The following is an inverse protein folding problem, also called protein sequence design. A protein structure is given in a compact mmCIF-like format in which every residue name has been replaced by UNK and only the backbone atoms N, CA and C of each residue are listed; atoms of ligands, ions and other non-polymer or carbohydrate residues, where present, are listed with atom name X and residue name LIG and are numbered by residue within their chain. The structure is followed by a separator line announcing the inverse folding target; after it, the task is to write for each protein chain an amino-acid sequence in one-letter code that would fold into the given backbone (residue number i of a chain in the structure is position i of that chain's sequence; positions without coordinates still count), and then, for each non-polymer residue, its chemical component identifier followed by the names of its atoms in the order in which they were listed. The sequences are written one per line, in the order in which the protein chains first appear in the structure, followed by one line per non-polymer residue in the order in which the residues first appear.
data_IF_871195434155
#
_entry.id   IF_871195434155
#
_cell.length_a   1.000
_cell.length_b   1.000
_cell.length_c   1.000
_cell.angle_alpha   90.00
_cell.angle_beta   90.00
_cell.angle_gamma   90.00
#
_symmetry.space_group_name_H-M   'P 1'
#
loop_
_entity.id
_entity.type
_entity.pdbx_description
1 polymer ?
#
# COMPACT_ATOMS: atom_id res chain seq x y z
N UNK A 1 1.06 -6.76 -27.81
CA UNK A 1 0.09 -6.59 -27.04
C UNK A 1 0.55 -5.63 -26.48
N UNK A 2 -0.29 -4.19 -26.28
CA UNK A 2 0.14 -3.13 -25.47
C UNK A 2 0.11 -3.47 -24.28
N UNK A 3 0.98 -3.24 -23.14
CA UNK A 3 1.07 -3.55 -21.65
C UNK A 3 0.04 -2.10 -21.07
N UNK A 4 -0.28 -2.79 -19.84
CA UNK A 4 -0.82 -1.75 -19.14
C UNK A 4 0.59 -0.84 -18.31
N UNK A 5 0.21 0.60 -18.64
CA UNK A 5 1.97 1.66 -18.08
C UNK A 5 1.49 2.34 -16.56
N UNK A 6 2.31 1.55 -15.91
CA UNK A 6 2.01 2.45 -14.67
C UNK A 6 2.88 4.26 -14.85
N UNK A 7 2.59 4.94 -14.96
CA UNK A 7 3.07 6.74 -14.81
C UNK A 7 2.89 7.19 -13.83
N UNK A 8 1.84 6.91 -12.92
CA UNK A 8 0.93 7.72 -11.82
C UNK A 8 0.02 8.57 -12.20
N UNK A 9 -0.58 9.22 -11.41
CA UNK A 9 -1.65 9.78 -11.85
C UNK A 9 -1.53 11.63 -12.31
N UNK A 10 -1.61 12.21 -13.48
CA UNK A 10 -1.81 12.90 -13.90
C UNK A 10 -2.57 14.04 -13.89
N UNK A 11 -2.15 15.34 -14.28
CA UNK A 11 -2.45 16.75 -14.01
C UNK A 11 -3.27 16.75 -12.54
N UNK A 12 -3.63 18.01 -12.43
CA UNK A 12 -3.75 18.74 -10.98
C UNK A 12 -2.14 19.73 -10.79
N UNK A 13 -2.51 20.40 -10.00
CA UNK A 13 -1.54 21.06 -8.90
C UNK A 13 -1.77 21.70 -7.81
N UNK A 14 -0.46 21.40 -6.73
CA UNK A 14 -0.20 21.92 -5.37
C UNK A 14 0.78 23.42 -6.02
N UNK A 15 0.32 24.13 -4.86
CA UNK A 15 1.09 25.31 -4.79
C UNK A 15 2.55 25.36 -4.22
N UNK A 16 3.80 25.73 -5.18
CA UNK A 16 4.92 24.83 -4.55
C UNK A 16 5.01 23.82 -4.64
N UNK A 17 4.30 22.48 -5.34
CA UNK A 17 4.39 21.27 -5.91
C UNK A 17 4.67 21.39 -7.12
N UNK A 18 5.95 20.56 -7.57
CA UNK A 18 5.29 19.63 -9.45
C UNK A 18 4.52 19.14 -9.65
N UNK A 19 3.57 18.54 -8.29
CA UNK A 19 2.39 17.58 -8.73
C UNK A 19 1.61 17.93 -7.39
N UNK A 20 0.10 17.45 -7.27
CA UNK A 20 -0.95 17.48 -6.11
C UNK A 20 -0.19 16.10 -5.48
N UNK A 21 -0.34 17.37 -3.28
CA UNK A 21 0.31 16.75 -2.87
C UNK A 21 -0.77 15.51 -2.21
N UNK A 22 -0.19 13.83 -2.03
CA UNK A 22 -1.42 13.19 -1.08
C UNK A 22 -1.56 13.90 0.20
N UNK A 23 -2.90 13.85 0.14
CA UNK A 23 -3.36 14.21 1.64
C UNK A 23 -3.23 13.25 2.98
N UNK A 24 -3.10 13.85 4.21
CA UNK A 24 -3.49 12.82 5.39
C UNK A 24 -4.83 12.47 5.49
N UNK A 25 -5.84 11.40 5.76
CA UNK A 25 -6.73 10.58 5.61
C UNK A 25 -7.56 11.58 6.44
N UNK A 26 -7.04 12.11 7.62
CA UNK A 26 -7.75 12.74 8.63
C UNK A 26 -8.49 13.96 8.23
N UNK A 27 -7.54 14.48 6.94
CA UNK A 27 -7.93 15.97 6.85
C UNK A 27 -9.01 15.61 5.16
N UNK A 28 -8.82 15.08 4.27
CA UNK A 28 -9.42 14.35 3.69
C UNK A 28 -10.81 13.83 3.62
N UNK A 29 -11.28 13.35 4.51
CA UNK A 29 -12.61 12.84 5.18
C UNK A 29 -13.69 14.10 5.33
N UNK A 30 -12.30 15.57 6.26
CA UNK A 30 -13.12 16.67 6.25
C UNK A 30 -13.62 17.37 4.94
N UNK A 31 -12.97 17.14 4.12
CA UNK A 31 -13.45 17.65 2.68
C UNK A 31 -13.95 16.97 1.73
N UNK A 32 -15.66 17.25 1.61
CA UNK A 32 -17.14 16.40 1.15
C UNK A 32 -16.39 16.01 -0.15
N UNK A 33 -16.13 17.31 -0.87
CA UNK A 33 -15.92 17.17 -2.64
C UNK A 33 -14.77 16.05 -2.45
N UNK A 34 -13.74 16.38 -2.10
CA UNK A 34 -13.01 15.09 -2.22
C UNK A 34 -13.00 13.69 -2.14
N UNK A 35 -13.63 13.91 -0.75
CA UNK A 35 -13.88 12.07 0.24
C UNK A 35 -14.85 11.95 -1.00
N UNK A 36 -15.88 12.50 -1.31
CA UNK A 36 -17.28 11.75 -2.30
C UNK A 36 -16.70 11.43 -3.49
N UNK A 37 -15.56 11.93 -4.32
CA UNK A 37 -14.98 11.21 -5.36
C UNK A 37 -13.73 10.62 -4.85
N UNK A 38 -13.37 10.20 -3.84
CA UNK A 38 -12.50 9.35 -3.19
C UNK A 38 -13.40 8.08 -3.51
N UNK A 39 -14.39 8.38 -2.23
CA UNK A 39 -15.21 7.00 -2.31
C UNK A 39 -15.83 6.14 -3.30
N UNK A 40 -16.58 7.13 -4.60
CA UNK A 40 -16.89 6.65 -5.68
C UNK A 40 -15.76 5.99 -6.35
N UNK A 41 -14.76 6.52 -6.48
CA UNK A 41 -13.53 5.94 -7.64
C UNK A 41 -13.73 4.73 -6.73
N UNK A 42 -13.26 4.49 -5.89
CA UNK A 42 -12.94 2.94 -4.73
C UNK A 42 -13.91 2.10 -4.97
N UNK A 43 -15.65 2.65 -4.81
CA UNK A 43 -16.84 1.71 -5.29
C UNK A 43 -16.08 1.51 -6.79
N UNK A 44 -16.23 2.19 -7.88
CA UNK A 44 -16.21 1.88 -9.35
C UNK A 44 -15.02 1.21 -9.28
N UNK A 45 -13.78 1.09 -9.07
CA UNK A 45 -12.75 0.72 -8.99
C UNK A 45 -12.87 -1.37 -8.64
N UNK A 46 -13.89 -1.58 -7.51
CA UNK A 46 -14.43 -2.75 -6.68
C UNK A 46 -15.92 -3.30 -8.14
N UNK A 47 -16.22 -2.38 -8.47
CA UNK A 47 -17.44 -3.07 -9.02
C UNK A 47 -17.83 -3.22 -10.18
N UNK A 48 -17.42 -2.26 -11.01
CA UNK A 48 -17.29 -1.97 -12.72
C UNK A 48 -16.54 -2.53 -13.47
N UNK A 49 -15.86 -3.46 -12.55
CA UNK A 49 -14.91 -4.39 -13.05
C UNK A 49 -14.49 -5.32 -12.78
N UNK A 50 -14.68 -6.32 -13.54
CA UNK A 50 -14.32 -7.91 -13.65
C UNK A 50 -12.92 -8.42 -12.67
N UNK A 51 -12.72 -8.94 -11.44
CA UNK A 51 -11.79 -9.62 -11.02
C UNK A 51 -10.66 -9.74 -11.80
N UNK A 52 -10.56 -10.37 -13.39
CA UNK A 52 -9.74 -10.74 -14.24
C UNK A 52 -9.16 -9.48 -14.85
N UNK A 53 -9.65 -8.41 -15.31
CA UNK A 53 -9.05 -7.10 -15.15
C UNK A 53 -7.61 -6.61 -14.53
N UNK A 54 -7.03 -6.50 -15.85
CA UNK A 54 -5.22 -6.21 -14.96
C UNK A 54 -5.43 -5.03 -13.91
N UNK A 55 -6.29 -3.48 -14.24
CA UNK A 55 -6.75 -2.34 -13.58
C UNK A 55 -7.68 -2.78 -12.58
N UNK A 56 -8.26 -4.05 -12.52
CA UNK A 56 -9.33 -4.33 -11.08
C UNK A 56 -8.75 -3.70 -9.99
N UNK A 57 -9.35 -3.48 -8.93
CA UNK A 57 -8.74 -3.94 -7.31
C UNK A 57 -8.12 -4.78 -7.08
N UNK A 58 -9.09 -6.78 -7.41
CA UNK A 58 -8.26 -7.48 -7.12
C UNK A 58 -7.07 -7.56 -7.86
N UNK A 59 -6.90 -7.16 -9.14
CA UNK A 59 -5.72 -7.91 -9.99
C UNK A 59 -4.53 -6.59 -9.34
N UNK A 60 -4.43 -6.22 -8.88
CA UNK A 60 -3.98 -5.05 -8.62
C UNK A 60 -3.15 -5.25 -6.87
N UNK A 61 -4.29 -5.80 -6.12
CA UNK A 61 -4.05 -6.49 -4.66
C UNK A 61 -3.52 -7.57 -4.65
N UNK A 62 -3.78 -8.19 -5.75
CA UNK A 62 -3.20 -9.50 -6.20
C UNK A 62 -1.55 -9.64 -6.33
N UNK A 63 -0.85 -8.23 -6.96
CA UNK A 63 0.46 -8.25 -7.01
C UNK A 63 1.05 -8.53 -6.07
N UNK A 64 0.78 -8.13 -4.96
CA UNK A 64 1.34 -8.01 -3.37
C UNK A 64 1.29 -9.82 -3.31
N UNK A 65 0.53 -10.97 -3.38
CA UNK A 65 0.52 -11.88 -2.92
C UNK A 65 -0.62 -12.90 -3.62
N UNK A 66 -1.29 -13.46 -3.09
CA UNK A 66 -2.03 -14.35 -3.63
C UNK A 66 -3.21 -13.72 -4.85
N UNK A 67 -3.33 -14.74 -5.79
CA UNK A 67 -3.21 -16.09 -5.91
C UNK A 67 -1.87 -16.21 -6.66
N UNK A 68 -0.59 -16.05 -6.97
CA UNK A 68 0.91 -15.94 -7.19
C UNK A 68 0.01 -16.41 -8.59
N UNK A 69 -0.13 -15.14 -9.04
CA UNK A 69 -0.37 -15.12 -10.93
C UNK A 69 0.23 -14.08 -11.71
N UNK A 70 0.78 -14.39 -12.51
CA UNK A 70 1.22 -13.50 -13.60
C UNK A 70 0.17 -12.25 -13.63
N UNK A 71 0.87 -10.85 -13.61
CA UNK A 71 -0.15 -9.56 -13.70
C UNK A 71 0.66 -8.80 -14.99
N UNK A 72 0.00 -8.16 -15.92
CA UNK A 72 -0.17 -7.81 -17.40
C UNK A 72 0.80 -8.43 -18.01
N UNK A 73 0.81 -9.97 -18.25
CA UNK A 73 1.55 -10.51 -19.17
C UNK A 73 3.10 -10.61 -19.07
N UNK A 74 3.22 -10.52 -16.99
CA UNK A 74 4.79 -10.45 -16.78
C UNK A 74 5.30 -11.94 -16.61
N UNK A 75 6.25 -12.19 -16.45
CA UNK A 75 7.24 -13.48 -16.22
C UNK A 75 6.59 -14.96 -17.05
N UNK A 76 6.54 -15.99 -16.75
CA UNK A 76 6.67 -17.15 -17.63
C UNK A 76 5.28 -18.05 -17.21
N UNK A 77 4.79 -18.31 -18.25
CA UNK A 77 3.49 -19.30 -17.99
C UNK A 77 4.02 -20.76 -18.70
N UNK A 78 3.89 -21.51 -17.68
CA UNK A 78 3.23 -21.87 -16.59
C UNK A 78 4.31 -21.14 -15.66
N UNK A 79 3.74 -20.43 -14.55
CA UNK A 79 4.33 -20.07 -13.25
C UNK A 79 5.34 -21.15 -12.34
N UNK A 80 6.76 -21.09 -12.23
CA UNK A 80 6.87 -22.05 -11.57
C UNK A 80 7.07 -22.03 -9.68
N UNK A 81 6.00 -22.73 -9.27
CA UNK A 81 5.55 -22.56 -7.93
C UNK A 81 6.83 -23.19 -6.70
N UNK A 82 7.75 -23.55 -7.44
CA UNK A 82 8.74 -23.52 -6.50
C UNK A 82 9.19 -22.46 -5.91
N UNK A 83 8.77 -21.74 -5.20
CA UNK A 83 9.17 -20.74 -4.35
C UNK A 83 8.67 -19.27 -4.54
N UNK A 84 8.08 -19.38 -5.61
CA UNK A 84 7.19 -18.00 -6.42
C UNK A 84 6.35 -17.46 -5.17
N UNK A 85 6.14 -16.67 -4.38
CA UNK A 85 5.07 -16.28 -3.14
C UNK A 85 4.69 -14.91 -3.37
N UNK A 86 4.58 -14.29 -4.79
CA UNK A 86 4.32 -13.25 -5.47
C UNK A 86 5.09 -12.12 -5.61
N UNK A 87 4.77 -10.96 -5.70
CA UNK A 87 5.48 -9.84 -6.20
C UNK A 87 6.12 -9.14 -5.29
N UNK A 88 5.77 -8.93 -4.33
CA UNK A 88 6.17 -8.15 -3.22
C UNK A 88 7.82 -8.97 -2.31
N UNK A 89 8.46 -7.59 -2.10
CA UNK A 89 9.67 -7.62 -1.82
C UNK A 89 9.64 -7.03 -0.32
N UNK A 90 9.74 -8.27 0.31
CA UNK A 90 10.08 -8.20 2.01
C UNK A 90 11.07 -8.68 2.86
N UNK A 91 11.93 -8.30 3.61
CA UNK A 91 13.37 -8.72 4.22
C UNK A 91 14.29 -8.26 3.27
N UNK A 92 13.56 -7.47 2.17
CA UNK A 92 15.08 -6.94 1.18
C UNK A 92 15.02 -5.54 0.84
N UNK A 93 16.16 -5.31 0.81
CA UNK A 93 16.50 -3.60 0.25
C UNK A 93 15.84 -3.05 -0.68
N UNK A 94 15.00 -3.80 -1.56
CA UNK A 94 14.08 -3.11 -2.33
C UNK A 94 12.48 -2.93 -1.61
N UNK A 95 12.25 -3.56 -0.37
CA UNK A 95 11.11 -2.87 0.19
C UNK A 95 10.72 -1.85 -0.36
N UNK A 96 11.19 -0.46 0.48
CA UNK A 96 10.37 0.68 0.26
C UNK A 96 10.81 1.06 -1.49
N UNK A 97 10.98 0.60 -2.32
CA UNK A 97 11.42 0.97 -3.77
C UNK A 97 10.22 -0.19 -4.65
N UNK A 98 9.99 -0.98 -3.85
CA UNK A 98 8.83 -2.09 -4.44
C UNK A 98 7.56 -1.16 -4.53
N UNK A 99 7.19 -0.85 -3.03
CA UNK A 99 5.84 -0.37 -2.92
C UNK A 99 5.62 0.97 -3.47
N UNK A 100 6.75 1.77 -3.62
CA UNK A 100 6.52 3.13 -4.48
C UNK A 100 5.85 3.07 -5.64
N UNK A 101 6.04 2.48 -6.46
CA UNK A 101 5.46 2.30 -7.56
C UNK A 101 4.60 1.62 -7.36
N UNK A 102 3.96 0.51 -6.50
CA UNK A 102 2.52 -0.14 -6.41
C UNK A 102 1.70 0.83 -5.88
N UNK A 103 2.05 2.16 -4.92
CA UNK A 103 0.94 3.08 -4.64
C UNK A 103 0.80 3.66 -5.69
N UNK A 104 1.63 4.15 -6.63
CA UNK A 104 1.16 5.23 -7.84
C UNK A 104 0.39 4.03 -8.53
N UNK A 105 0.45 3.36 -8.87
CA UNK A 105 -0.53 2.20 -9.49
C UNK A 105 -1.74 2.44 -9.46
N UNK A 106 -2.39 2.24 -7.95
CA UNK A 106 -3.60 2.25 -7.49
C UNK A 106 -4.34 3.65 -7.44
N UNK A 107 -3.16 4.58 -7.21
CA UNK A 107 -3.40 5.71 -7.05
C UNK A 107 -3.91 6.83 -8.58
N UNK A 108 -3.00 5.95 -9.73
CA UNK A 108 -3.46 5.66 -11.04
C UNK A 108 -4.64 5.63 -11.62
N UNK A 109 -5.10 4.60 -11.24
CA UNK A 109 -6.62 4.17 -11.51
C UNK A 109 -8.02 4.55 -10.24
N UNK A 110 -7.20 4.85 -9.20
CA UNK A 110 -8.55 5.86 -8.54
C UNK A 110 -8.49 6.95 -8.83
N UNK A 111 -7.75 7.53 -9.50
CA UNK A 111 -7.76 9.19 -10.09
C UNK A 111 -8.56 9.10 -11.30
N UNK A 112 -8.13 8.33 -12.18
CA UNK A 112 -8.88 8.04 -13.50
C UNK A 112 -10.04 7.61 -13.25
N UNK A 113 -10.52 6.63 -12.39
CA UNK A 113 -12.20 6.52 -11.91
C UNK A 113 -12.64 7.88 -11.32
N UNK A 114 -11.69 8.72 -10.43
CA UNK A 114 -12.78 9.99 -9.76
C UNK A 114 -12.72 11.06 -11.39
N UNK A 115 -11.90 10.81 -12.26
CA UNK A 115 -11.88 12.20 -13.22
C UNK A 115 -13.34 11.61 -14.20
N UNK A 116 -13.46 10.56 -14.27
CA UNK A 116 -14.92 9.97 -15.09
C UNK A 116 -15.85 10.55 -14.29
N UNK A 117 -15.95 9.61 -12.98
CA UNK A 117 -16.80 10.25 -12.34
C UNK A 117 -17.48 11.71 -12.53
N UNK A 118 -16.47 12.67 -11.92
CA UNK A 118 -16.54 13.97 -12.16
C UNK A 118 -16.84 14.85 -13.12
N UNK A 119 -16.92 13.64 -14.52
CA UNK A 119 -17.53 14.25 -15.77
C UNK A 119 -18.99 14.40 -15.81
N UNK A 120 -19.41 13.40 -14.71
CA UNK A 120 -20.99 13.03 -14.72
C UNK A 120 -21.78 14.55 -13.91
N UNK A 121 -20.59 15.18 -12.92
CA UNK A 121 -21.86 15.51 -12.21
C UNK A 121 -22.01 17.11 -12.76
N UNK A 122 -23.40 17.40 -12.63
CA UNK A 122 -24.14 18.37 -13.25
C UNK A 122 -24.27 19.58 -12.05
N UNK A 123 -24.43 19.55 -10.72
CA UNK A 123 -23.76 20.90 -10.17
C UNK A 123 -22.56 20.68 -9.60
N UNK A 124 -21.87 21.89 -9.65
CA UNK A 124 -20.87 22.15 -8.80
C UNK A 124 -19.92 21.46 -9.88
N UNK A 125 -19.88 21.40 -11.17
CA UNK A 125 -19.13 20.59 -12.00
C UNK A 125 -17.39 20.93 -12.43
N UNK A 126 -17.43 22.39 -12.19
CA UNK A 126 -15.73 22.66 -12.33
C UNK A 126 -15.03 22.34 -11.06
N UNK A 127 -16.16 22.53 -9.70
CA UNK A 127 -15.57 22.16 -8.59
C UNK A 127 -14.60 20.44 -8.55
N UNK A 128 -15.75 19.43 -8.86
CA UNK A 128 -15.56 17.99 -8.72
C UNK A 128 -14.55 17.59 -9.43
N UNK A 129 -14.73 18.12 -10.79
CA UNK A 129 -13.60 18.37 -12.26
C UNK A 129 -12.06 18.65 -11.59
N UNK A 130 -12.15 19.94 -11.15
CA UNK A 130 -10.21 20.48 -10.52
C UNK A 130 -10.41 19.50 -9.41
N UNK A 131 -11.06 18.93 -8.17
CA UNK A 131 -10.79 17.98 -7.16
C UNK A 131 -10.50 16.93 -7.63
N UNK A 132 -10.78 15.88 -8.51
CA UNK A 132 -10.56 14.54 -9.05
C UNK A 132 -9.21 15.10 -9.83
N UNK A 133 -8.89 16.24 -10.59
CA UNK A 133 -7.66 16.26 -10.85
C UNK A 133 -6.23 16.45 -9.61
N UNK A 134 -6.85 17.03 -8.60
CA UNK A 134 -6.03 16.71 -7.69
C UNK A 134 -5.79 15.79 -6.50
N UNK A 135 -6.88 14.74 -6.81
CA UNK A 135 -7.21 13.55 -5.98
C UNK A 135 -5.86 12.50 -6.06
N UNK A 136 -5.42 12.38 -4.75
CA UNK A 136 -4.09 11.36 -4.75
C UNK A 136 -4.44 10.21 -3.80
N UNK A 137 -3.64 9.36 -3.88
CA UNK A 137 -4.41 8.31 -2.52
C UNK A 137 -3.76 8.73 -1.83
N UNK A 138 -4.80 9.00 -0.65
CA UNK A 138 -4.35 9.81 0.86
C UNK A 138 -3.50 8.98 1.40
N UNK A 139 -2.80 9.29 2.58
CA UNK A 139 -1.95 8.56 3.85
C UNK A 139 -2.44 8.43 4.99
N UNK A 140 -2.40 7.74 5.79
CA UNK A 140 -3.11 7.69 7.24
C UNK A 140 -1.23 7.73 8.15
N UNK A 141 -1.62 8.85 8.65
CA UNK A 141 -0.32 9.55 9.51
C UNK A 141 -0.37 8.89 11.33
N UNK A 142 0.16 7.40 11.12
CA UNK A 142 0.08 6.66 12.37
C UNK A 142 0.73 6.86 13.38
N UNK A 143 1.94 7.06 13.25
CA UNK A 143 2.47 8.28 13.75
C UNK A 143 2.61 9.19 14.31
N UNK A 144 1.92 10.20 13.97
CA UNK A 144 1.04 11.44 14.17
C UNK A 144 -0.52 11.05 15.19
N UNK A 145 -1.17 10.32 14.65
CA UNK A 145 -2.39 9.69 15.18
C UNK A 145 -2.85 8.00 14.43
N UNK A 146 -2.26 7.49 15.63
CA UNK A 146 -2.28 5.88 15.19
C UNK A 146 -3.84 5.46 15.28
N UNK A 147 -5.03 6.13 15.20
CA UNK A 147 -6.25 5.83 15.38
C UNK A 147 -6.50 6.83 14.46
N UNK A 148 -6.92 6.26 12.98
CA UNK A 148 -7.77 6.23 12.10
C UNK A 148 -9.47 6.93 11.91
N UNK A 149 -9.47 7.65 11.08
CA UNK A 149 -10.94 8.62 11.46
C UNK A 149 -12.48 7.19 11.19
N UNK A 150 -13.76 7.22 12.09
CA UNK A 150 -14.70 6.49 11.89
C UNK A 150 -14.85 6.22 10.87
N UNK A 151 -14.48 6.85 9.48
CA UNK A 151 -14.54 6.68 8.14
C UNK A 151 -13.59 5.30 7.36
N UNK A 152 -12.68 5.16 8.11
CA UNK A 152 -11.55 3.70 7.59
C UNK A 152 -12.25 2.53 8.44
N UNK A 153 -12.34 2.59 10.00
CA UNK A 153 -12.06 1.68 10.48
C UNK A 153 -13.32 1.11 10.77
N UNK A 154 -14.84 2.18 11.64
CA UNK A 154 -15.89 1.72 11.96
C UNK A 154 -16.98 1.93 11.09
N UNK A 155 -17.07 2.64 10.38
CA UNK A 155 -18.66 3.36 9.78
C UNK A 155 -18.42 2.17 8.32
N UNK A 156 -19.66 1.64 8.14
CA UNK A 156 -20.14 0.78 7.21
C UNK A 156 -20.89 1.58 5.88
N UNK A 157 -21.19 2.90 6.05
CA UNK A 157 -22.07 3.76 5.25
C UNK A 157 -20.97 5.39 5.85
N UNK A 158 -20.80 5.75 4.34
CA UNK A 158 -20.68 7.13 4.40
C UNK A 158 -21.21 7.65 3.71
N UNK A 159 -21.44 9.21 4.03
CA UNK A 159 -22.46 10.13 3.37
C UNK A 159 -21.37 10.82 2.28
N UNK A 160 -21.99 10.66 1.31
CA UNK A 160 -21.17 11.79 -0.59
C UNK A 160 -22.20 12.68 -0.97
N UNK A 161 -21.36 13.58 -1.29
CA UNK A 161 -22.24 14.36 -2.37
C UNK A 161 -22.61 13.53 -3.76
N UNK A 162 -23.88 13.21 -4.62
CA UNK A 162 -23.50 12.81 -5.97
C UNK A 162 -23.60 13.55 -7.09
N UNK A 163 -23.26 13.32 -8.28
CA UNK A 163 -23.77 13.91 -9.29
C UNK A 163 -24.51 14.91 -9.51
N UNK A 164 -25.88 14.66 -8.79
CA UNK A 164 -27.00 15.81 -8.84
C UNK A 164 -26.75 16.80 -8.06
N UNK A 165 -25.65 16.95 -7.29
CA UNK A 165 -25.48 17.68 -5.43
C UNK A 165 -25.86 17.31 -4.79
N UNK A 166 -26.58 16.39 -4.35
CA UNK A 166 -27.28 15.97 -3.20
C UNK A 166 -27.15 14.86 -2.42
N UNK A 167 -26.98 15.22 -1.18
CA UNK A 167 -25.90 14.41 -0.39
C UNK A 167 -26.99 13.08 -0.04
N UNK A 168 -25.90 11.77 -0.07
CA UNK A 168 -27.03 10.44 0.01
C UNK A 168 -25.54 9.42 0.91
N UNK A 169 -26.21 8.84 1.47
CA UNK A 169 -25.35 7.53 2.47
C UNK A 169 -25.28 6.40 1.39
N UNK A 170 -24.24 5.96 1.58
CA UNK A 170 -23.56 5.21 0.16
C UNK A 170 -22.78 3.88 1.20
N UNK A 171 -22.92 2.48 0.89
CA UNK A 171 -21.61 1.91 1.46
C UNK A 171 -20.35 2.19 1.43
N UNK A 172 -19.58 1.97 2.02
CA UNK A 172 -18.23 2.62 2.26
C UNK A 172 -17.18 1.58 1.90
N UNK A 173 -16.33 1.92 0.90
CA UNK A 173 -15.67 1.03 0.38
C UNK A 173 -14.37 0.63 1.05
N UNK A 174 -13.97 2.20 1.83
CA UNK A 174 -12.48 2.19 2.76
C UNK A 174 -12.94 0.72 3.65
N UNK A 175 -14.20 0.33 4.32
CA UNK A 175 -14.31 -0.40 5.13
C UNK A 175 -14.24 -1.23 4.98
N UNK A 176 -13.91 -2.09 3.82
CA UNK A 176 -13.61 -3.92 3.32
C UNK A 176 -14.11 -3.95 2.09
N UNK A 177 -13.21 -4.49 1.35
CA UNK A 177 -12.96 -5.72 -0.16
C UNK A 177 -14.39 -6.56 0.00
N UNK A 178 -15.33 -6.57 -0.81
CA UNK A 178 -15.84 -7.65 -1.22
C UNK A 178 -15.56 -8.69 -2.28
N UNK A 179 -15.44 -9.99 -2.26
CA UNK A 179 -14.73 -10.99 -3.35
C UNK A 179 -15.97 -10.95 -3.89
N UNK A 180 -15.77 -11.19 -5.25
CA UNK A 180 -16.78 -11.82 -6.26
C UNK A 180 -15.88 -12.85 -7.72
N UNK A 181 -16.26 -14.27 -7.55
CA UNK A 181 -15.75 -14.80 -6.33
C UNK A 181 -14.61 -14.62 -5.27
N UNK A 182 -14.61 -15.32 -4.59
CA UNK A 182 -13.49 -15.66 -3.43
C UNK A 182 -12.36 -16.16 -4.58
N UNK A 183 -11.46 -16.16 -4.51
CA UNK A 183 -10.03 -17.11 -5.21
C UNK A 183 -10.26 -18.16 -4.67
N UNK A 184 -9.89 -19.22 -5.34
CA UNK A 184 -9.33 -20.60 -4.92
C UNK A 184 -8.26 -20.72 -4.66
N UNK A 185 -7.35 -19.57 -4.17
CA UNK A 185 -5.75 -20.47 -4.20
C UNK A 185 -5.94 -19.69 -2.60
N UNK A 186 -7.20 -19.12 -1.75
CA UNK A 186 -6.85 -18.40 -0.58
C UNK A 186 -7.15 -19.66 0.16
N UNK A 187 -6.10 -20.00 1.33
CA UNK A 187 -6.45 -20.84 2.28
C UNK A 187 -7.26 -20.12 3.35
N UNK A 188 -7.67 -21.03 4.39
CA UNK A 188 -8.41 -21.00 5.59
C UNK A 188 -7.92 -19.75 6.17
N UNK A 189 -8.45 -18.71 7.17
CA UNK A 189 -9.97 -18.79 7.00
C UNK A 189 -10.01 -18.14 6.19
N UNK A 190 -9.09 -17.62 4.63
CA UNK A 190 -9.58 -16.74 4.00
C UNK A 190 -10.60 -17.42 2.78
N UNK A 191 -10.62 -18.25 2.58
CA UNK A 191 -11.43 -19.08 1.80
C UNK A 191 -12.68 -19.24 2.27
N UNK A 192 -12.82 -18.45 3.43
CA UNK A 192 -14.73 -18.71 4.29
C UNK A 192 -15.34 -17.21 3.89
N UNK A 193 -14.22 -16.16 3.64
CA UNK A 193 -15.15 -14.67 3.76
C UNK A 193 -14.80 -14.34 2.21
N UNK A 194 -16.15 -13.53 2.32
CA UNK A 194 -16.63 -12.98 1.15
C UNK A 194 -16.13 -11.61 1.13
N UNK A 195 -15.71 -11.17 2.39
CA UNK A 195 -14.98 -9.46 2.17
C UNK A 195 -13.83 -9.63 2.99
N UNK A 196 -12.99 -8.60 3.37
CA UNK A 196 -12.19 -8.54 3.83
C UNK A 196 -12.67 -8.25 5.38
N UNK A 197 -11.66 -8.40 6.35
CA UNK A 197 -11.86 -8.62 8.20
C UNK A 197 -10.65 -8.07 8.57
N UNK A 198 -11.48 -7.38 9.71
CA UNK A 198 -9.91 -6.90 10.65
C UNK A 198 -10.44 -6.92 12.41
N UNK A 199 -9.62 -7.97 12.89
CA UNK A 199 -9.60 -8.23 14.49
C UNK A 199 -11.13 -9.19 13.97
N UNK A 200 -11.24 -10.28 13.62
CA UNK A 200 -12.22 -11.34 13.13
C UNK A 200 -12.88 -11.89 14.85
N UNK A 201 -13.77 -12.30 15.40
CA UNK A 201 -13.97 -12.69 16.26
C UNK A 201 -13.96 -14.05 16.17
N UNK A 202 -13.70 -14.61 14.95
CA UNK A 202 -13.74 -16.28 14.54
C UNK A 202 -13.16 -16.29 13.40
N UNK A 203 -12.05 -17.15 13.18
CA UNK A 203 -11.52 -17.84 12.23
C UNK A 203 -12.17 -19.17 11.28
N UNK A 204 -13.14 -19.69 12.16
CA UNK A 204 -14.41 -20.58 11.39
C UNK A 204 -15.32 -20.13 10.72
N UNK A 205 -15.81 -19.30 11.11
CA UNK A 205 -17.08 -19.14 10.66
C UNK A 205 -16.96 -18.29 9.12
N UNK A 206 -18.05 -18.17 8.69
CA UNK A 206 -18.15 -17.49 7.19
C UNK A 206 -18.07 -16.00 7.29
N UNK A 207 -18.82 -15.42 8.10
CA UNK A 207 -19.45 -14.53 8.54
C UNK A 207 -19.31 -13.81 9.84
N UNK A 208 -17.62 -13.90 10.39
CA UNK A 208 -16.97 -13.26 11.70
C UNK A 208 -17.68 -11.98 12.23
N UNK A 209 -18.21 -11.36 13.06
CA UNK A 209 -17.88 -9.86 13.57
C UNK A 209 -16.41 -9.68 13.55
N UNK A 210 -16.41 -7.72 13.77
CA UNK A 210 -15.47 -7.23 13.69
C UNK A 210 -14.79 -6.57 15.25
N UNK A 211 -14.01 -7.31 16.28
CA UNK A 211 -14.36 -6.38 17.11
C UNK A 211 -13.41 -4.99 17.39
N UNK A 212 -13.97 -3.86 16.69
CA UNK A 212 -13.21 -2.69 16.44
C UNK A 212 -13.02 -2.37 17.93
N UNK A 213 -13.30 -2.22 18.71
CA UNK A 213 -12.94 -1.66 20.33
C UNK A 213 -11.96 -2.32 20.36
N UNK A 214 -11.54 -3.60 20.06
CA UNK A 214 -10.16 -4.20 20.66
C UNK A 214 -9.06 -3.80 19.68
N UNK A 215 -9.43 -3.25 18.41
CA UNK A 215 -8.29 -3.07 17.29
C UNK A 215 -7.88 -0.97 17.59
N UNK A 216 -8.78 -0.69 17.94
CA UNK A 216 -8.72 1.02 18.70
C UNK A 216 -8.28 0.58 19.64
N UNK A 217 -8.43 -0.33 20.47
CA UNK A 217 -7.51 -0.10 22.10
C UNK A 217 -5.66 -0.54 21.70
N UNK A 218 -5.56 -1.21 20.41
CA UNK A 218 -4.30 -1.91 19.96
C UNK A 218 -3.86 -0.53 19.39
N UNK A 219 -4.58 -0.06 18.72
CA UNK A 219 -3.95 0.71 17.87
C UNK A 219 -3.10 2.25 19.09
N UNK A 220 -4.34 2.47 20.30
CA UNK A 220 -3.95 3.65 21.04
C UNK A 220 -2.93 2.99 21.83
N UNK A 221 -3.05 1.73 22.81
CA UNK A 221 -2.05 1.47 23.21
C UNK A 221 -0.70 1.65 22.69
N UNK A 222 -0.33 1.03 21.31
CA UNK A 222 0.62 1.43 20.23
C UNK A 222 1.30 3.10 19.94
N UNK A 223 0.49 3.43 19.79
CA UNK A 223 0.60 4.95 19.37
C UNK A 223 2.10 5.90 20.04
N UNK A 224 2.63 5.46 20.99
CA UNK A 224 3.63 6.27 21.66
C UNK A 224 5.22 5.93 21.47
N UNK A 225 4.63 4.16 21.55
CA UNK A 225 6.16 3.49 20.63
C UNK A 225 5.75 3.68 19.30
N UNK A 226 5.09 3.71 18.19
CA UNK A 226 4.71 3.82 17.26
C UNK A 226 5.57 5.09 16.98
N UNK A 227 5.38 6.17 17.40
CA UNK A 227 5.62 7.52 17.28
C UNK A 227 7.39 7.63 17.70
N UNK A 228 8.35 7.52 18.43
CA UNK A 228 9.02 7.16 19.47
C UNK A 228 10.25 6.43 18.10
N UNK A 229 9.57 5.21 17.45
CA UNK A 229 10.41 4.37 16.79
C UNK A 229 10.10 4.83 15.20
N UNK A 230 9.48 6.11 14.38
CA UNK A 230 8.96 6.83 13.58
C UNK A 230 10.41 7.93 13.65
N UNK A 231 10.31 8.52 14.83
CA UNK A 231 11.16 9.57 15.47
C UNK A 231 12.62 9.13 14.99
N UNK A 232 12.89 7.83 16.18
CA UNK A 232 14.54 7.37 15.62
C UNK A 232 15.03 7.09 14.02
N UNK A 233 13.66 6.18 13.35
CA UNK A 233 13.96 5.80 12.03
C UNK A 233 14.52 6.94 11.38
N UNK A 234 13.86 8.22 11.83
CA UNK A 234 14.08 9.31 10.72
C UNK A 234 15.51 9.96 11.24
N UNK A 235 15.33 10.39 12.52
CA UNK A 235 16.79 11.17 12.80
C UNK A 235 18.02 10.48 13.29
N UNK A 236 18.07 8.97 12.99
CA UNK A 236 19.41 8.26 13.79
C UNK A 236 19.71 6.54 12.85
N UNK A 237 18.57 6.67 11.90
CA UNK A 237 19.56 5.68 10.62
C UNK A 237 19.81 6.62 9.31
N UNK A 238 21.07 6.60 8.92
CA UNK A 238 21.27 7.03 7.93
C UNK A 238 22.17 6.06 6.94
N UNK A 239 21.74 4.52 6.67
CA UNK A 239 22.14 4.04 5.62
C UNK A 239 21.00 3.22 5.35
N UNK A 240 21.21 2.90 4.23
CA UNK A 240 19.65 2.49 2.95
C UNK A 240 20.11 0.70 3.70
N UNK A 241 20.95 0.03 4.02
CA UNK A 241 20.56 -1.43 4.39
C UNK A 241 19.52 -1.40 6.10
N UNK A 242 19.90 -0.64 7.04
CA UNK A 242 19.31 -0.69 7.76
C UNK A 242 17.82 0.23 8.20
N UNK A 243 17.45 1.11 7.04
CA UNK A 243 16.24 1.77 6.83
C UNK A 243 15.30 1.20 5.98
N UNK A 244 15.49 0.40 4.69
CA UNK A 244 14.90 -0.44 4.02
C UNK A 244 13.97 -1.59 4.26
N UNK A 245 14.90 -2.20 5.31
CA UNK A 245 14.47 -3.80 5.45
C UNK A 245 14.64 -4.33 6.83
N UNK A 246 14.55 -5.51 6.87
CA UNK A 246 14.84 -6.03 8.43
C UNK A 246 15.84 -6.15 8.60
N UNK A 247 17.36 -5.71 8.39
CA UNK A 247 18.44 -5.14 8.83
C UNK A 247 18.39 -4.62 9.68
N UNK A 248 18.45 -5.20 11.40
CA UNK A 248 18.81 -4.16 12.39
C UNK A 248 19.93 -3.64 12.07
N UNK A 249 19.95 -2.25 12.59
CA UNK A 249 21.21 -1.16 12.95
C UNK A 249 22.42 -1.17 11.91
N UNK A 250 22.81 -0.14 11.91
CA UNK A 250 23.96 0.55 11.19
C UNK A 250 25.34 0.92 11.89
N UNK A 251 25.40 0.07 12.82
CA UNK A 251 26.33 0.69 13.84
C UNK A 251 26.46 1.51 14.74
N UNK A 252 25.64 3.03 14.55
CA UNK A 252 25.70 4.18 15.15
C UNK A 252 24.00 3.73 15.88
N UNK A 253 22.59 2.90 15.45
CA UNK A 253 21.46 2.81 16.55
C UNK A 253 21.36 1.38 16.55
N UNK A 254 20.42 1.53 16.72
CA UNK A 254 19.77 0.24 17.76
C UNK A 254 18.06 0.43 16.90
N UNK A 255 17.67 1.44 16.44
CA UNK A 255 16.80 1.98 15.93
C UNK A 255 15.85 0.88 14.55
N UNK A 256 14.13 0.74 14.98
CA UNK A 256 13.92 -0.33 13.50
C UNK A 256 14.21 0.33 12.45
N UNK A 257 14.06 -0.03 11.82
CA UNK A 257 14.00 0.08 10.09
C UNK A 257 12.40 -0.05 9.75
N UNK A 258 12.42 0.98 8.48
CA UNK A 258 10.91 1.27 8.07
C UNK A 258 9.92 -0.17 7.52
N UNK A 259 10.42 -1.14 7.60
CA UNK A 259 9.84 -2.25 7.12
C UNK A 259 9.27 -2.61 8.38
N UNK A 260 10.19 -2.88 9.59
CA UNK A 260 9.94 -3.34 11.05
C UNK A 260 8.34 -2.52 11.91
N UNK A 261 8.74 -1.45 11.71
CA UNK A 261 7.80 -0.49 11.88
C UNK A 261 6.26 -0.65 11.04
N UNK A 262 6.50 -0.63 9.85
CA UNK A 262 5.61 -1.15 8.75
C UNK A 262 4.84 -2.59 9.18
N UNK A 263 5.23 -3.28 9.80
CA UNK A 263 4.99 -4.90 9.97
C UNK A 263 4.38 -4.89 11.43
N UNK A 264 4.53 -4.04 12.10
CA UNK A 264 3.59 -4.01 13.74
C UNK A 264 2.52 -2.61 13.05
N UNK A 265 2.37 -2.44 12.31
CA UNK A 265 1.18 -1.76 11.55
C UNK A 265 0.15 -2.62 10.77
N UNK A 266 0.66 -3.75 10.42
CA UNK A 266 -0.04 -5.01 9.53
C UNK A 266 -0.95 -5.77 10.50
N UNK A 267 0.22 -5.79 11.65
CA UNK A 267 -0.43 -6.72 13.06
C UNK A 267 -1.54 -6.12 13.59
N UNK A 268 -1.16 -5.18 14.01
CA UNK A 268 -2.00 -3.91 14.89
C UNK A 268 -3.65 -3.87 14.04
N UNK A 269 -3.98 -3.66 12.70
CA UNK A 269 -4.49 -4.06 11.96
C UNK A 269 -5.32 -5.05 12.22
N UNK A 270 -4.73 -6.23 11.29
CA UNK A 270 -5.24 -7.83 11.22
C UNK A 270 -5.80 -8.07 12.24
N UNK A 271 -4.33 -8.02 13.52
CA UNK A 271 -4.67 -9.61 14.28
C UNK A 271 -5.09 -10.93 13.58
N UNK A 272 -5.83 -11.46 13.58
CA UNK A 272 -5.95 -12.53 12.92
C UNK A 272 -6.85 -12.49 11.36
N UNK A 273 -7.18 -11.06 10.76
CA UNK A 273 -7.87 -10.73 9.89
C UNK A 273 -7.35 -10.73 8.50
N UNK A 274 -7.08 -10.06 7.47
CA UNK A 274 -6.41 -10.11 6.28
C UNK A 274 -4.93 -8.86 6.20
N UNK A 275 -5.12 -8.24 6.97
CA UNK A 275 -3.85 -7.10 7.00
C UNK A 275 -2.83 -7.44 7.68
N UNK A 276 -2.85 -8.77 8.55
CA UNK A 276 -1.54 -9.28 9.15
C UNK A 276 -0.79 -10.37 8.86
N UNK A 277 -1.72 -10.79 7.40
CA UNK A 277 -0.87 -11.95 6.74
C UNK A 277 -0.20 -11.49 5.09
N UNK A 278 0.78 -11.16 4.63
CA UNK A 278 1.25 -10.87 3.52
C UNK A 278 0.45 -11.10 2.58
N UNK A 279 -0.22 -12.23 2.09
CA UNK A 279 -0.57 -13.31 1.05
C UNK A 279 -1.81 -12.51 0.66
N UNK A 280 -2.18 -12.04 1.94
CA UNK A 280 -4.23 -11.38 1.43
C UNK A 280 -3.98 -10.03 1.90
N UNK A 281 -3.43 -9.27 2.92
CA UNK A 281 -3.25 -7.89 3.40
C UNK A 281 -3.86 -6.61 2.42
N UNK A 282 -3.31 -6.88 0.57
CA UNK A 282 -3.57 -5.95 0.12
C UNK A 282 -4.99 -5.91 -0.22
N UNK A 283 -5.83 -6.79 -0.32
CA UNK A 283 -7.45 -6.82 -0.46
C UNK A 283 -8.00 -5.83 0.59
N UNK A 284 -6.95 -5.82 1.52
CA UNK A 284 -7.92 -4.47 3.02
C UNK A 284 -7.80 -3.20 2.34
N UNK A 285 -8.65 -2.10 2.11
CA UNK A 285 -8.46 -1.06 1.47
C UNK A 285 -7.53 -0.37 2.05
N UNK A 286 -7.78 -0.12 3.69
CA UNK A 286 -6.48 0.58 4.58
C UNK A 286 -5.04 0.11 4.39
N UNK A 287 -4.70 -0.69 3.61
CA UNK A 287 -3.10 -1.62 3.03
C UNK A 287 -3.11 0.02 2.01
N UNK A 288 -3.38 0.52 1.11
CA UNK A 288 -2.83 1.65 0.48
C UNK A 288 -2.76 2.66 1.17
N UNK A 289 -3.75 2.58 2.19
CA UNK A 289 -3.28 4.42 3.44
C UNK A 289 -2.04 4.00 4.24
N UNK A 290 -1.79 2.89 4.55
CA UNK A 290 -0.61 2.35 5.68
C UNK A 290 0.89 2.37 4.47
N UNK A 291 0.33 1.87 3.21
CA UNK A 291 1.37 2.06 1.80
C UNK A 291 2.18 3.27 1.07
N UNK A 292 1.07 4.07 1.59
CA UNK A 292 0.98 6.03 1.20
C UNK A 292 1.93 6.45 2.62
N UNK A 293 1.44 6.14 3.95
CA UNK A 293 2.48 6.35 4.98
C UNK A 293 4.26 5.80 5.01
N UNK A 294 3.99 4.68 4.27
CA UNK A 294 5.05 3.90 4.33
C UNK A 294 5.62 4.89 3.15
N UNK A 295 5.32 5.41 2.08
CA UNK A 295 6.27 5.61 1.13
C UNK A 295 6.40 7.32 1.40
N UNK A 296 5.27 8.11 1.88
CA UNK A 296 5.82 9.43 2.75
C UNK A 296 6.94 9.17 3.59
N UNK A 297 7.00 8.54 4.58
CA UNK A 297 8.25 7.86 5.31
C UNK A 297 9.59 7.91 4.59
N UNK A 298 9.93 7.12 3.36
CA UNK A 298 10.48 6.94 2.16
C UNK A 298 10.97 8.11 1.57
N UNK A 299 9.90 9.45 1.20
CA UNK A 299 10.06 10.41 1.11
C UNK A 299 11.20 11.54 2.12
N UNK A 300 10.34 11.31 3.32
CA UNK A 300 10.85 12.42 3.96
C UNK A 300 12.61 12.16 4.34
N UNK A 301 12.61 10.36 4.69
CA UNK A 301 14.28 9.99 5.15
C UNK A 301 15.36 10.24 4.13
N UNK A 302 14.56 9.85 2.77
CA UNK A 302 16.11 10.73 1.89
C UNK A 302 16.19 11.95 1.49
N UNK A 303 14.47 13.02 2.17
CA UNK A 303 15.43 14.30 1.75
C UNK A 303 16.24 14.49 2.86
N UNK A 304 16.53 13.98 4.34
CA UNK A 304 16.99 13.77 5.46
C UNK A 304 18.36 13.33 5.18
N UNK A 305 18.86 12.13 4.09
CA UNK A 305 19.92 11.66 3.88
C UNK A 305 20.12 11.70 2.80
N UNK A 306 20.34 13.12 1.94
CA UNK A 306 20.89 13.22 0.70
C UNK A 306 22.17 12.30 0.03
N UNK A 307 21.85 11.41 -1.13
CA UNK A 307 22.55 10.80 -1.65
C UNK A 307 23.12 9.02 -1.52
N UNK A 308 22.17 9.28 -0.07
CA UNK A 308 21.89 7.93 0.12
C UNK A 308 20.39 7.17 -0.51
N UNK A 309 21.19 5.59 -1.51
CA UNK A 309 19.57 5.13 -2.28
C UNK A 309 20.44 3.40 -2.02
N UNK A 310 19.72 2.64 -2.86
CA UNK A 310 19.96 1.54 -3.07
C UNK A 310 21.22 1.05 -3.74
N UNK A 311 21.99 1.70 -4.31
CA UNK A 311 23.14 1.95 -4.95
C UNK A 311 24.57 1.44 -5.10
N UNK A 312 24.66 0.84 -3.25
CA UNK A 312 25.48 0.00 -2.77
C UNK A 312 25.46 -0.90 -3.04
N UNK A 313 24.49 -1.45 -3.17
CA UNK A 313 23.82 -2.73 -3.31
C UNK A 313 23.13 -3.56 -4.63
N UNK A 314 23.78 -2.76 -5.79
CA UNK A 314 23.28 -2.89 -7.49
C UNK A 314 23.97 -3.57 -8.15
N UNK A 315 23.43 -5.33 -8.06
CA UNK A 315 23.90 -6.00 -9.19
C UNK A 315 23.67 -7.13 -9.28
N UNK A 316 21.79 -7.35 -8.62
CA UNK A 316 20.92 -8.22 -9.01
C UNK A 316 19.69 -7.40 -9.32
N UNK A 317 19.60 -6.72 -10.42
CA UNK A 317 18.69 -5.98 -10.71
C UNK A 317 17.50 -5.21 -11.75
N UNK A 318 17.93 -6.83 -12.80
CA UNK A 318 17.45 -6.56 -14.29
C UNK A 318 15.90 -7.31 -14.27
N UNK A 319 15.36 -7.62 -13.06
CA UNK A 319 14.00 -8.49 -13.12
C UNK A 319 12.76 -8.09 -12.96
N UNK A 320 12.75 -7.26 -11.42
CA UNK A 320 11.48 -6.46 -11.06
C UNK A 320 11.17 -5.25 -11.33
N UNK A 321 12.22 -4.71 -11.90
CA UNK A 321 12.10 -2.69 -11.98
C UNK A 321 11.64 -2.74 -13.23
N UNK A 322 12.18 -2.98 -14.41
CA UNK A 322 11.83 -3.08 -15.97
C UNK A 322 10.41 -3.96 -15.53
N UNK A 323 9.61 -4.36 -14.47
CA UNK A 323 8.13 -4.80 -14.94
C UNK A 323 6.96 -4.08 -14.56
N UNK A 324 7.28 -3.39 -13.42
CA UNK A 324 6.25 -2.24 -12.32
C UNK A 324 6.45 -0.74 -13.74
N UNK A 325 7.69 -0.72 -14.39
CA UNK A 325 7.78 1.00 -14.56
C UNK A 325 8.97 0.35 -16.13
N UNK A 326 8.01 0.58 -16.74
CA UNK A 326 9.06 0.79 -18.20
C UNK A 326 9.80 1.77 -18.83
N UNK A 327 10.86 1.91 -17.38
CA UNK A 327 11.83 2.92 -17.23
C UNK A 327 12.89 2.16 -17.84
N UNK A 328 13.30 2.69 -18.88
CA UNK A 328 15.19 2.62 -19.56
C UNK A 328 15.82 3.21 -18.13
N UNK A 329 16.65 2.58 -18.05
CA UNK A 329 18.22 2.68 -16.67
C UNK A 329 18.47 3.85 -16.59
N UNK A 330 18.18 4.84 -17.33
CA UNK A 330 18.57 6.06 -17.24
C UNK A 330 18.47 7.26 -16.15
N UNK A 331 16.59 7.02 -15.51
CA UNK A 331 16.37 7.85 -14.26
C UNK A 331 16.49 7.49 -13.54
N UNK A 332 17.63 6.29 -12.82
CA UNK A 332 17.84 5.72 -11.60
C UNK A 332 19.28 6.38 -11.31
N UNK A 333 20.28 7.15 -12.18
CA UNK A 333 21.52 7.07 -11.72
C UNK A 333 21.94 8.78 -11.06
N UNK A 334 22.27 9.74 -10.31
CA UNK A 334 22.57 10.78 -10.32
C UNK A 334 23.62 10.65 -11.56
N UNK A 335 23.76 11.59 -12.53
CA UNK A 335 24.43 12.05 -13.53
C UNK A 335 25.73 12.16 -12.86
N UNK A 336 26.70 11.04 -12.85
CA UNK A 336 28.40 11.25 -13.43
C UNK A 336 28.99 10.76 -14.83
N UNK A 337 29.36 11.43 -14.97
CA UNK A 337 30.16 11.63 -16.34
C UNK A 337 30.82 10.92 -16.89
N UNK A 338 31.05 9.95 -17.78
CA UNK A 338 32.35 9.38 -18.66
C UNK A 338 32.93 8.05 -18.21
N UNK A 339 32.55 6.83 -18.34
CA UNK A 339 33.11 6.22 -18.68
C UNK A 339 32.71 5.00 -19.65
N UNK A 340 33.32 4.22 -21.07
CA UNK A 340 33.00 3.57 -22.54
C UNK A 340 33.08 1.74 -21.85
N UNK A 341 32.27 1.36 -22.54
CA UNK A 341 32.56 0.10 -22.36
C UNK A 341 32.98 -1.24 -21.56
N UNK A 342 32.22 -2.42 -21.90
CA UNK A 342 31.39 -3.48 -23.29
C UNK A 342 30.89 -4.56 -22.64
N UNK A 343 29.93 -4.71 -23.52
CA UNK A 343 28.66 -5.55 -23.91
C UNK A 343 29.04 -7.24 -22.82
N UNK A 344 28.17 -7.52 -22.22
CA UNK A 344 27.55 -8.78 -21.71
C UNK A 344 26.32 -9.60 -21.94
N UNK A 345 25.94 -10.16 -22.93
CA UNK A 345 24.75 -10.90 -22.54
C UNK A 345 24.25 -12.18 -21.72
N UNK A 346 23.48 -11.81 -21.00
CA UNK A 346 22.91 -13.02 -19.81
C UNK A 346 22.15 -12.61 -19.56
N UNK A 347 21.23 -14.23 -19.91
CA UNK A 347 19.60 -14.70 -20.09
C UNK A 347 19.38 -14.42 -18.09
N UNK A 348 17.81 -13.71 -18.62
CA UNK A 348 17.01 -13.69 -17.18
C UNK A 348 16.29 -15.00 -16.56
N UNK A 349 16.67 -15.34 -15.73
CA UNK A 349 16.35 -16.37 -14.48
C UNK A 349 15.86 -15.59 -13.33
N UNK A 350 14.45 -15.61 -12.65
CA UNK A 350 13.99 -15.01 -11.59
C UNK A 350 14.39 -16.19 -10.36
N UNK A 351 15.12 -15.43 -9.17
CA UNK A 351 15.71 -16.96 -8.16
C UNK A 351 14.30 -15.87 -7.29
N UNK A 352 14.09 -16.89 -6.47
CA UNK A 352 12.63 -17.15 -5.25
C UNK A 352 13.43 -16.12 -4.33
N UNK A 353 12.68 -15.75 -3.79
CA UNK A 353 12.91 -14.46 -2.55
C UNK A 353 11.34 -15.40 -1.27
N UNK A 354 12.04 -15.57 -0.24
CA UNK A 354 11.13 -15.98 0.56
C UNK A 354 10.22 -15.43 1.76
N UNK A 355 8.93 -14.87 1.40
CA UNK A 355 7.96 -14.51 2.43
C UNK A 355 7.60 -15.08 3.34
N UNK A 356 8.51 -14.97 4.59
CA UNK A 356 7.80 -15.57 5.80
C UNK A 356 8.03 -14.32 7.10
N UNK A 357 7.17 -13.71 7.71
CA UNK A 357 7.46 -13.22 8.91
C UNK A 357 8.08 -13.94 9.86
N UNK A 358 8.78 -13.32 10.74
CA UNK A 358 9.25 -14.21 11.63
C UNK A 358 8.23 -14.42 12.84
N UNK A 359 7.67 -15.59 13.15
CA UNK A 359 6.63 -16.09 14.41
C UNK A 359 6.88 -15.43 15.73
N UNK A 360 6.88 -14.13 16.13
CA UNK A 360 7.08 -13.87 17.29
C UNK A 360 6.29 -14.27 18.06
N UNK A 361 6.58 -15.37 18.93
CA UNK A 361 5.35 -15.76 20.20
C UNK A 361 5.94 -14.80 21.49
N UNK A 362 4.96 -14.00 21.48
CA UNK A 362 4.72 -12.69 22.17
C UNK A 362 4.43 -14.09 23.81
N UNK A 363 5.54 -14.37 24.56
CA UNK A 363 5.18 -15.38 26.09
C UNK A 363 4.27 -13.33 26.81
N UNK A 364 3.09 -13.57 27.10
CA UNK A 364 2.62 -13.05 28.29
C UNK A 364 3.22 -12.88 29.33
N UNK A 365 4.31 -12.83 29.68
CA UNK A 365 4.18 -13.23 31.29
C UNK A 365 4.24 -11.73 32.19
N UNK A 366 3.65 -12.39 33.20
CA UNK A 366 3.14 -11.39 34.36
C UNK A 366 4.31 -10.57 34.65
N UNK A 367 3.67 -9.16 35.41
CA UNK A 367 4.77 -8.54 36.20
C UNK A 367 3.44 -8.17 37.35
N UNK A 368 3.00 -9.14 38.02
CA UNK A 368 2.27 -8.61 39.39
C UNK A 368 3.59 -8.66 40.81
N UNK A 369 3.84 -7.67 41.27
CA UNK A 369 5.11 -7.92 42.39
C UNK A 369 6.00 -6.91 42.38
N UNK A 370 6.61 -5.66 42.34
CA UNK A 370 6.40 -5.06 43.40
C UNK A 370 6.64 -3.23 43.51
#
# INVERSE_FOLDING_TARGET
MSHFLVAGAKGGSTQGAAAPNRREINDLVKDEVQFSLYIQALQSIYSDKSQSEVDSFFQIAAIHGLPYVPWNGSGQTPVDRNGWEGYCTHGDVLFPTFHRPYVFLIEQVLQAAAIKIASTYTVNAEQFKTAAQNLRQPYWDWAANSIPPSQVISDDQVTIITSDGSRKSVPNPLRRYTFNPIDRSFPRPYSLWRTTYRYPTSTTSQNPRENITALRNTLRSSQSQIKMQTYNLLTRVHTWPAFSNHTVGDGGSASNSLEAIHDNIHVAVGANGHMSDPAVAAFDPIFFLHHCQVDRLLSLWSALNPGVWTGTAISRLSGILNLLIGLQTTLLTPQASDIRTPNSTTSTQAIPVQCRLPSQELSINSMAGL
#
